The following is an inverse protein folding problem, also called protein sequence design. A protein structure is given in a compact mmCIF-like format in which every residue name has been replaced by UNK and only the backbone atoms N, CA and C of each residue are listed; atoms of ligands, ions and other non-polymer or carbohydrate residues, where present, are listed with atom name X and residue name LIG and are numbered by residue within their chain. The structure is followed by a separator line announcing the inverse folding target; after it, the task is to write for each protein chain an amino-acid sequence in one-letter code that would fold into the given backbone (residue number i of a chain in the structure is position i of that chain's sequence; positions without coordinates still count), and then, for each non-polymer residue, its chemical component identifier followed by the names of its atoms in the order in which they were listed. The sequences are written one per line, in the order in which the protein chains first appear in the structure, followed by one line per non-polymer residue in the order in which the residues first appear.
data_IF_911013565939
#
_entry.id   IF_911013565939
#
_cell.length_a   1.000
_cell.length_b   1.000
_cell.length_c   1.000
_cell.angle_alpha   90.00
_cell.angle_beta   90.00
_cell.angle_gamma   90.00
#
_symmetry.space_group_name_H-M   'P 1'
#
loop_
_entity.id
_entity.type
_entity.pdbx_description
1 polymer ?
#
# COMPACT_ATOMS: atom_id res chain seq x y z
N UNK A 1 19.47 7.46 -10.39
CA UNK A 1 18.71 5.97 -11.36
C UNK A 1 18.63 5.95 -12.69
N UNK A 2 19.53 5.16 -12.92
CA UNK A 2 19.16 4.64 -14.59
C UNK A 2 18.15 3.79 -14.94
N UNK A 3 17.13 4.60 -15.34
CA UNK A 3 15.53 3.54 -15.92
C UNK A 3 15.87 2.88 -17.33
N UNK A 4 16.15 1.44 -17.16
CA UNK A 4 16.52 0.76 -18.65
C UNK A 4 15.93 1.08 -18.98
N UNK A 5 16.35 1.52 -20.58
CA UNK A 5 16.00 1.51 -22.12
C UNK A 5 15.60 0.07 -22.36
N UNK A 6 14.11 -0.02 -22.03
CA UNK A 6 13.71 -1.33 -22.30
C UNK A 6 12.08 -0.45 -22.89
N UNK A 7 12.24 -0.41 -24.44
CA UNK A 7 10.95 -0.09 -25.20
C UNK A 7 10.75 -1.47 -25.91
N UNK A 8 10.03 -2.44 -24.60
CA UNK A 8 9.48 -3.65 -25.72
C UNK A 8 7.53 -3.37 -24.88
N UNK A 9 6.82 -3.23 -26.43
CA UNK A 9 5.61 -3.64 -26.56
C UNK A 9 5.61 -5.00 -26.37
N UNK A 10 5.63 -5.63 -24.74
CA UNK A 10 5.50 -6.82 -24.97
C UNK A 10 3.99 -7.06 -24.20
N UNK A 11 3.45 -8.18 -25.01
CA UNK A 11 2.20 -8.63 -24.68
C UNK A 11 2.53 -9.22 -23.58
N UNK A 12 1.24 -8.88 -22.40
CA UNK A 12 1.63 -10.00 -21.16
C UNK A 12 0.19 -10.94 -21.51
N UNK A 13 0.35 -11.89 -21.61
CA UNK A 13 -0.58 -13.51 -21.34
C UNK A 13 -0.88 -13.31 -19.67
N UNK A 14 -2.58 -13.22 -19.59
CA UNK A 14 -2.58 -13.99 -18.06
C UNK A 14 -2.66 -15.14 -18.18
N UNK A 15 -2.08 -16.20 -18.50
CA UNK A 15 -1.93 -17.57 -18.92
C UNK A 15 -1.76 -18.33 -16.51
N UNK A 16 -2.48 -19.22 -16.61
CA UNK A 16 -2.40 -19.94 -15.46
C UNK A 16 -1.30 -20.20 -14.63
N UNK A 17 -0.02 -19.69 -15.46
CA UNK A 17 1.27 -19.65 -14.53
C UNK A 17 2.07 -18.27 -14.11
N UNK A 18 1.30 -16.80 -14.51
CA UNK A 18 1.33 -15.76 -14.45
C UNK A 18 0.35 -14.72 -13.26
N UNK A 19 1.19 -15.17 -12.21
CA UNK A 19 0.18 -14.87 -11.19
C UNK A 19 0.31 -12.81 -10.99
N UNK A 20 -0.07 -12.53 -11.88
CA UNK A 20 0.05 -11.09 -11.72
C UNK A 20 -0.92 -10.55 -10.69
N UNK A 21 -0.23 -9.91 -9.66
CA UNK A 21 -0.76 -9.42 -8.52
C UNK A 21 -1.53 -8.20 -8.23
N UNK A 22 -3.04 -8.31 -8.78
CA UNK A 22 -4.02 -7.20 -8.75
C UNK A 22 -4.13 -6.51 -7.68
N UNK A 23 -3.31 -5.64 -7.10
CA UNK A 23 -3.03 -4.82 -5.98
C UNK A 23 -4.44 -3.42 -5.77
N UNK A 24 -5.01 -3.42 -7.11
CA UNK A 24 -5.98 -2.42 -7.06
C UNK A 24 -6.86 -2.36 -8.18
N UNK A 25 -8.21 -2.73 -8.30
CA UNK A 25 -8.87 -2.67 -9.94
C UNK A 25 -9.99 -0.90 -9.45
N UNK A 26 -9.74 0.49 -9.67
CA UNK A 26 -10.60 1.49 -10.12
C UNK A 26 -11.26 1.62 -11.15
N UNK A 27 -12.43 1.29 -11.44
CA UNK A 27 -13.28 1.10 -12.64
C UNK A 27 -12.98 0.48 -13.93
N UNK A 28 -12.35 1.58 -14.76
CA UNK A 28 -11.82 1.19 -16.30
C UNK A 28 -10.42 0.37 -16.23
N UNK A 29 -9.57 0.81 -14.55
CA UNK A 29 -7.89 1.15 -14.93
C UNK A 29 -7.48 -0.10 -13.86
N UNK A 30 -6.63 -0.86 -13.97
CA UNK A 30 -5.89 -1.48 -12.82
C UNK A 30 -4.45 -1.65 -12.78
N UNK A 31 -3.76 -1.47 -11.94
CA UNK A 31 -2.18 -2.12 -11.59
C UNK A 31 -1.48 -3.21 -11.57
N UNK A 32 -1.15 -3.96 -11.97
CA UNK A 32 -0.71 -5.56 -12.05
C UNK A 32 1.10 -5.25 -11.53
N UNK A 33 1.11 -6.37 -10.71
CA UNK A 33 2.96 -6.48 -10.19
C UNK A 33 3.42 -7.81 -11.10
N UNK A 34 4.13 -7.73 -12.13
CA UNK A 34 4.97 -8.99 -12.78
C UNK A 34 6.46 -8.83 -11.78
N UNK A 35 6.37 -9.56 -10.53
CA UNK A 35 7.51 -10.17 -9.94
C UNK A 35 7.94 -11.28 -9.85
N UNK A 36 8.00 -11.64 -11.20
CA UNK A 36 8.84 -13.15 -11.70
C UNK A 36 9.39 -12.99 -12.65
N UNK A 37 9.28 -11.89 -13.56
CA UNK A 37 10.00 -12.17 -14.71
C UNK A 37 10.52 -11.07 -14.21
N UNK A 38 10.91 -10.24 -12.98
CA UNK A 38 11.49 -8.74 -12.91
C UNK A 38 10.64 -8.34 -11.92
N UNK A 39 11.15 -6.80 -11.48
CA UNK A 39 10.40 -6.40 -10.57
C UNK A 39 9.61 -4.99 -11.39
N UNK A 40 8.57 -5.80 -12.02
CA UNK A 40 8.13 -4.27 -13.07
C UNK A 40 6.56 -4.57 -12.45
N UNK A 41 6.06 -2.77 -12.68
CA UNK A 41 4.62 -2.65 -12.19
C UNK A 41 4.31 -2.17 -13.74
N UNK A 42 3.10 -2.80 -14.29
CA UNK A 42 2.22 -2.72 -15.61
C UNK A 42 0.78 -1.38 -15.00
N UNK A 43 0.07 -0.20 -15.94
CA UNK A 43 -0.73 0.24 -15.59
C UNK A 43 -1.34 -0.21 -17.00
N UNK A 44 -2.52 -0.69 -16.79
CA UNK A 44 -3.29 -1.44 -17.73
C UNK A 44 -5.20 -1.23 -17.90
N UNK A 45 -5.44 -1.94 -18.89
CA UNK A 45 -7.15 -1.36 -18.83
C UNK A 45 -8.06 -2.96 -18.20
N UNK A 46 -9.10 -2.53 -17.51
CA UNK A 46 -9.01 -3.75 -16.71
C UNK A 46 -10.29 -4.72 -17.50
N UNK A 47 -10.67 -4.24 -18.58
CA UNK A 47 -11.34 -5.28 -19.20
C UNK A 47 -10.25 -6.33 -19.93
N UNK A 48 -9.35 -5.68 -20.96
CA UNK A 48 -8.49 -6.16 -21.69
C UNK A 48 -8.15 -7.35 -20.63
N UNK A 49 -7.40 -6.62 -19.61
CA UNK A 49 -6.50 -8.05 -18.19
C UNK A 49 -7.99 -9.14 -18.29
N UNK A 50 -8.83 -8.47 -18.21
CA UNK A 50 -9.92 -9.80 -17.29
C UNK A 50 -10.48 -10.96 -18.73
N UNK A 51 -9.95 -10.24 -19.45
CA UNK A 51 -10.51 -10.92 -20.92
C UNK A 51 -9.56 -12.44 -21.13
N UNK A 52 -8.27 -12.74 -20.42
CA UNK A 52 -7.64 -13.77 -19.91
C UNK A 52 -6.99 -13.53 -21.28
N UNK A 53 -6.54 -12.73 -21.86
CA UNK A 53 -6.02 -13.02 -23.15
C UNK A 53 -4.42 -12.00 -23.09
N UNK A 54 -3.75 -11.88 -24.17
CA UNK A 54 -2.85 -11.14 -24.16
C UNK A 54 -3.19 -10.05 -24.69
N UNK A 55 -2.32 -9.12 -23.57
CA UNK A 55 -3.07 -7.55 -23.44
C UNK A 55 -1.34 -6.71 -23.56
N UNK A 56 -1.95 -5.60 -23.71
CA UNK A 56 -0.82 -4.27 -24.04
C UNK A 56 -1.23 -3.33 -22.45
N UNK A 57 -0.53 -2.90 -21.25
CA UNK A 57 -0.23 -2.07 -20.90
C UNK A 57 -0.37 -0.98 -21.39
N UNK A 58 -1.17 0.34 -20.60
CA UNK A 58 -0.86 1.57 -21.40
C UNK A 58 0.36 1.74 -20.90
N UNK A 59 1.12 1.72 -19.85
CA UNK A 59 2.64 1.15 -19.32
C UNK A 59 2.93 0.70 -18.84
N UNK A 60 4.74 0.79 -18.70
CA UNK A 60 5.41 -0.55 -18.16
C UNK A 60 6.63 0.38 -17.33
N UNK A 61 6.62 -0.03 -16.00
CA UNK A 61 7.75 0.27 -15.04
C UNK A 61 8.59 -0.48 -14.66
N UNK A 62 9.93 -0.58 -14.92
CA UNK A 62 10.99 -2.09 -14.42
C UNK A 62 11.57 -1.05 -12.88
N UNK A 63 11.67 -2.17 -12.18
CA UNK A 63 12.02 -1.25 -11.07
C UNK A 63 13.23 -2.43 -10.12
N UNK A 64 14.30 -1.93 -9.43
CA UNK A 64 15.50 -2.03 -9.53
C UNK A 64 15.48 -3.36 -8.61
N UNK A 65 14.76 -3.79 -7.29
CA UNK A 65 14.21 -4.19 -6.03
C UNK A 65 12.56 -4.46 -6.33
N UNK A 66 12.67 -5.42 -5.01
CA UNK A 66 11.12 -5.50 -4.54
C UNK A 66 10.71 -3.99 -3.63
N UNK A 67 11.58 -3.73 -2.51
CA UNK A 67 11.33 -2.21 -1.96
C UNK A 67 11.23 -1.31 -2.83
N UNK A 68 11.86 -1.18 -4.18
CA UNK A 68 11.66 0.09 -5.05
C UNK A 68 9.95 -0.46 -5.53
N UNK A 69 9.51 -1.62 -6.24
CA UNK A 69 8.39 -2.04 -6.50
C UNK A 69 7.13 -1.27 -5.93
N UNK A 70 7.60 -1.88 -4.57
CA UNK A 70 6.47 -1.93 -3.05
C UNK A 70 6.50 0.01 -2.89
N UNK A 71 7.69 0.47 -3.21
CA UNK A 71 7.14 2.40 -3.22
C UNK A 71 6.39 2.48 -4.34
N UNK A 72 6.66 2.26 -5.69
CA UNK A 72 6.30 2.74 -6.61
C UNK A 72 4.70 1.89 -6.54
N UNK A 73 4.64 0.93 -6.38
CA UNK A 73 2.79 0.53 -6.18
C UNK A 73 1.75 1.16 -4.88
N UNK A 74 2.71 1.95 -4.16
CA UNK A 74 2.13 2.81 -2.83
C UNK A 74 2.14 4.56 -3.77
N UNK A 75 2.92 4.65 -4.84
CA UNK A 75 3.06 6.23 -4.99
C UNK A 75 1.92 6.01 -6.20
N UNK A 76 1.29 4.91 -6.77
CA UNK A 76 -0.09 4.57 -8.02
C UNK A 76 -0.71 4.53 -7.37
N UNK A 77 -1.33 3.59 -5.61
CA UNK A 77 -2.29 3.52 -5.06
C UNK A 77 -2.97 5.26 -4.53
N UNK A 78 -1.67 6.05 -4.31
CA UNK A 78 -2.52 7.12 -3.78
C UNK A 78 -2.93 7.96 -4.56
N UNK A 79 -2.85 7.65 -5.98
CA UNK A 79 -3.37 8.45 -7.09
C UNK A 79 -4.38 7.88 -7.71
N UNK A 80 -5.03 6.66 -7.03
CA UNK A 80 -6.15 6.48 -7.90
C UNK A 80 -7.17 6.83 -8.46
N UNK A 81 -7.34 8.22 -8.10
CA UNK A 81 -7.93 9.42 -8.84
C UNK A 81 -7.61 10.17 -9.62
N UNK A 82 -6.35 9.54 -10.04
CA UNK A 82 -5.82 9.91 -11.42
C UNK A 82 -5.59 9.05 -12.23
N UNK A 83 -6.09 7.50 -12.29
CA UNK A 83 -6.09 6.60 -13.22
C UNK A 83 -6.65 6.31 -14.76
N UNK A 84 -7.79 6.92 -13.99
CA UNK A 84 -9.21 7.38 -15.45
C UNK A 84 -8.71 8.40 -16.32
N UNK A 85 -7.95 9.23 -15.08
CA UNK A 85 -7.19 10.79 -16.91
C UNK A 85 -6.34 9.47 -17.28
N UNK A 86 -4.84 9.56 -16.34
CA UNK A 86 -4.39 9.31 -17.50
C UNK A 86 -4.10 7.38 -18.16
N UNK A 87 -5.37 6.81 -17.79
CA UNK A 87 -5.62 5.93 -19.03
C UNK A 87 -6.28 6.41 -20.17
N UNK A 88 -6.94 7.60 -20.22
CA UNK A 88 -7.37 8.37 -21.33
C UNK A 88 -6.48 8.96 -22.01
N UNK A 89 -5.38 9.63 -21.53
CA UNK A 89 -4.55 10.76 -22.04
C UNK A 89 -3.43 9.10 -22.16
N UNK A 90 -3.03 8.19 -22.09
CA UNK A 90 -2.47 6.73 -22.68
C UNK A 90 -3.07 6.52 -24.53
N UNK A 91 -4.21 6.22 -23.95
CA UNK A 91 -5.19 6.00 -25.43
C UNK A 91 -5.10 6.98 -26.41
N UNK A 92 -5.17 8.52 -25.84
CA UNK A 92 -5.05 9.37 -26.62
C UNK A 92 -3.05 10.02 -26.92
N UNK A 93 -2.32 9.82 -26.38
CA UNK A 93 -0.77 10.17 -27.06
C UNK A 93 -0.09 8.90 -27.58
N UNK A 94 -0.48 7.48 -27.43
CA UNK A 94 0.22 6.53 -27.54
C UNK A 94 1.01 6.45 -26.32
N UNK A 95 1.83 4.99 -26.45
CA UNK A 95 2.82 4.58 -25.25
C UNK A 95 3.76 4.93 -25.30
N UNK A 96 4.53 5.72 -26.38
CA UNK A 96 5.68 6.61 -26.48
C UNK A 96 5.71 7.64 -25.47
N UNK A 97 4.41 8.12 -25.98
CA UNK A 97 4.10 9.73 -25.14
C UNK A 97 3.97 9.80 -24.01
N UNK A 98 3.08 8.64 -23.47
CA UNK A 98 3.15 8.40 -22.22
C UNK A 98 4.15 7.67 -21.13
N UNK A 99 4.83 6.93 -21.40
CA UNK A 99 5.97 6.78 -20.94
C UNK A 99 6.95 8.58 -20.61
N UNK A 100 7.29 9.00 -21.58
CA UNK A 100 7.71 9.86 -21.06
C UNK A 100 6.58 11.19 -20.18
N UNK A 101 5.81 10.87 -20.55
CA UNK A 101 4.73 11.91 -19.11
C UNK A 101 4.82 10.95 -17.86
N UNK A 102 5.07 9.90 -17.61
CA UNK A 102 4.76 9.42 -16.49
C UNK A 102 6.06 9.20 -15.95
N UNK A 103 7.77 8.80 -16.58
CA UNK A 103 8.99 9.84 -16.15
C UNK A 103 8.60 10.73 -15.91
N UNK A 104 8.24 11.81 -16.65
CA UNK A 104 8.48 13.24 -15.87
C UNK A 104 7.65 13.36 -14.64
N UNK A 105 6.33 13.20 -14.65
CA UNK A 105 5.61 12.69 -13.20
C UNK A 105 6.59 12.25 -11.82
N UNK A 106 7.58 10.78 -12.42
CA UNK A 106 8.15 10.21 -11.31
C UNK A 106 9.51 10.83 -11.25
N UNK A 107 10.12 11.64 -12.10
CA UNK A 107 10.93 12.45 -11.82
C UNK A 107 10.75 13.85 -11.12
N UNK A 108 9.94 14.68 -11.17
CA UNK A 108 8.94 15.51 -10.18
C UNK A 108 8.68 14.86 -9.09
N UNK A 109 8.48 14.04 -8.35
CA UNK A 109 7.86 13.16 -7.85
C UNK A 109 8.41 11.70 -7.15
N UNK A 110 9.70 11.54 -6.83
CA UNK A 110 10.50 10.20 -6.97
C UNK A 110 9.44 9.50 -6.53
N UNK A 111 9.59 7.81 -6.27
CA UNK A 111 8.81 6.90 -5.20
C UNK A 111 9.68 7.35 -3.58
N UNK A 112 8.75 6.84 -3.00
CA UNK A 112 9.13 6.87 -1.53
C UNK A 112 9.22 5.68 -0.63
N UNK A 113 10.33 5.39 -0.46
CA UNK A 113 10.71 3.72 0.41
C UNK A 113 10.25 3.87 2.05
N UNK A 114 9.47 2.92 2.30
CA UNK A 114 9.14 2.93 4.18
C UNK A 114 10.12 2.47 4.51
N UNK A 115 10.48 3.05 5.37
CA UNK A 115 11.84 2.52 6.60
C UNK A 115 10.68 2.14 8.02
N UNK A 116 9.92 2.74 8.18
CA UNK A 116 8.76 1.86 9.07
C UNK A 116 7.80 2.18 9.26
N UNK A 117 6.96 1.86 10.07
CA UNK A 117 5.83 1.86 10.14
C UNK A 117 5.29 2.95 11.95
N UNK A 118 4.74 3.83 12.06
CA UNK A 118 4.81 4.43 13.22
C UNK A 118 2.96 4.32 13.71
N UNK A 119 3.48 4.08 15.11
CA UNK A 119 2.11 4.68 16.05
C UNK A 119 2.21 5.83 16.70
N UNK A 120 1.61 6.78 16.68
CA UNK A 120 1.47 8.39 17.68
C UNK A 120 0.68 8.25 18.03
N UNK A 121 0.48 8.69 19.16
CA UNK A 121 -0.22 8.95 20.31
C UNK A 121 -0.59 10.33 20.33
N UNK A 122 -1.98 10.51 20.06
CA UNK A 122 -2.56 11.87 20.12
C UNK A 122 -2.62 12.76 21.47
N UNK A 123 -2.81 13.98 21.22
CA UNK A 123 -3.14 14.66 22.54
C UNK A 123 -4.62 14.01 22.92
N UNK A 124 -5.83 13.86 22.06
CA UNK A 124 -6.76 13.47 22.39
C UNK A 124 -6.87 11.83 23.16
N UNK A 125 -7.14 11.98 24.33
CA UNK A 125 -7.38 11.07 25.12
C UNK A 125 -7.77 9.18 25.04
N UNK A 126 -8.59 9.52 23.64
CA UNK A 126 -9.05 8.37 22.76
C UNK A 126 -8.22 8.12 20.98
N UNK A 127 -7.95 8.83 20.97
CA UNK A 127 -7.71 9.02 19.85
C UNK A 127 -5.84 8.28 19.65
N UNK A 128 -5.84 7.30 18.29
CA UNK A 128 -3.71 7.38 17.92
C UNK A 128 -3.64 7.93 16.06
N UNK A 129 -2.53 7.67 16.07
CA UNK A 129 -2.43 8.17 14.34
C UNK A 129 -1.78 6.90 14.02
N UNK A 130 -1.91 6.27 13.09
CA UNK A 130 -1.09 5.40 12.54
C UNK A 130 -0.89 5.42 10.91
N UNK A 131 0.65 5.18 10.72
CA UNK A 131 1.20 5.48 9.27
C UNK A 131 2.46 5.24 9.08
N UNK A 132 3.38 5.84 8.24
CA UNK A 132 4.21 5.38 7.61
C UNK A 132 5.49 5.86 7.39
N UNK A 133 6.65 6.07 7.96
CA UNK A 133 7.87 6.81 7.54
C UNK A 133 8.62 6.50 6.68
N UNK A 134 8.36 7.16 5.51
CA UNK A 134 8.82 7.21 3.69
C UNK A 134 10.35 8.27 3.85
N UNK A 135 11.14 7.73 3.22
CA UNK A 135 12.62 7.89 2.88
C UNK A 135 12.47 8.33 1.18
N UNK A 136 12.61 9.67 1.09
CA UNK A 136 12.57 9.96 -0.47
C UNK A 136 13.84 11.27 -0.68
N UNK A 137 14.25 11.64 -2.14
CA UNK A 137 15.06 12.70 -2.12
C UNK A 137 14.76 13.56 -1.04
N UNK A 138 14.27 14.03 -0.86
CA UNK A 138 13.34 15.42 0.23
C UNK A 138 14.16 15.24 1.41
N UNK A 139 14.22 14.01 1.98
CA UNK A 139 14.85 13.49 3.66
C UNK A 139 13.47 12.45 3.47
N UNK A 140 13.04 12.26 5.32
CA UNK A 140 12.35 11.70 5.87
C UNK A 140 11.15 12.25 6.29
N UNK A 141 9.84 11.68 5.62
CA UNK A 141 8.89 12.58 6.49
C UNK A 141 7.70 11.06 6.52
N UNK A 142 6.59 11.65 7.78
CA UNK A 142 5.63 10.83 7.91
C UNK A 142 4.53 10.93 7.57
N UNK A 143 3.51 9.78 7.15
CA UNK A 143 2.42 10.19 6.24
C UNK A 143 1.68 9.19 7.24
N UNK A 144 0.51 9.82 7.72
CA UNK A 144 -0.43 9.37 8.32
C UNK A 144 -1.22 8.88 7.48
N UNK A 145 -1.54 7.06 7.59
CA UNK A 145 -2.95 6.64 7.04
C UNK A 145 -4.02 6.72 7.67
N UNK A 146 -4.13 6.52 9.07
CA UNK A 146 -5.36 6.21 9.70
C UNK A 146 -5.38 7.27 11.01
N UNK A 147 -6.64 7.98 11.33
CA UNK A 147 -6.67 8.30 12.30
C UNK A 147 -7.55 7.58 13.31
N UNK A 148 -7.95 6.90 14.37
CA UNK A 148 -8.54 5.65 14.91
C UNK A 148 -8.85 6.40 16.47
N UNK A 149 -9.87 6.56 16.15
CA UNK A 149 -11.09 6.71 17.93
C UNK A 149 -11.32 5.63 18.61
N UNK A 150 -10.94 5.34 19.72
CA UNK A 150 -11.21 4.17 20.28
C UNK A 150 -12.57 4.87 20.77
N UNK A 151 -13.06 3.58 21.76
CA UNK A 151 -14.59 3.95 22.17
C UNK A 151 -14.21 4.83 23.50
N UNK A 152 -12.87 4.61 24.06
CA UNK A 152 -12.84 5.16 25.71
C UNK A 152 -11.39 5.19 25.33
N UNK A 153 -10.78 6.36 26.21
CA UNK A 153 -9.54 6.32 26.71
C UNK A 153 -8.98 4.57 27.63
N UNK A 154 -9.81 4.05 28.05
CA UNK A 154 -9.34 2.80 28.47
C UNK A 154 -8.91 1.69 27.82
N UNK A 155 -9.60 2.23 26.42
CA UNK A 155 -9.45 1.06 24.81
C UNK A 155 -8.30 1.25 24.71
N UNK A 156 -7.79 2.89 24.29
CA UNK A 156 -6.54 3.18 23.96
C UNK A 156 -5.73 2.71 24.53
N UNK A 157 -5.86 3.31 26.13
CA UNK A 157 -4.14 2.45 27.01
C UNK A 157 -4.37 1.25 26.68
N UNK A 158 -5.36 0.18 27.14
CA UNK A 158 -5.06 -1.15 26.66
C UNK A 158 -4.25 -1.50 25.46
N UNK A 159 -4.48 -1.12 24.58
CA UNK A 159 -3.89 -1.19 22.86
C UNK A 159 -2.76 -0.36 23.09
N UNK A 160 -2.16 0.55 23.82
CA UNK A 160 -0.93 1.07 23.64
C UNK A 160 -0.20 -0.05 25.11
N UNK A 161 -0.53 -0.78 25.50
CA UNK A 161 -0.07 -1.34 26.68
C UNK A 161 0.21 -2.72 26.18
N UNK A 162 -0.69 -3.47 24.94
CA UNK A 162 -0.60 -4.25 23.97
C UNK A 162 0.91 -4.20 23.13
N UNK A 163 0.50 -2.64 22.46
CA UNK A 163 2.02 -2.37 21.90
C UNK A 163 3.29 -2.47 22.22
N UNK A 164 3.49 -1.91 23.28
CA UNK A 164 4.39 -2.05 24.31
C UNK A 164 5.50 -3.07 24.57
N UNK A 165 4.33 -3.65 25.06
CA UNK A 165 4.58 -5.45 25.66
C UNK A 165 5.55 -6.17 24.79
N UNK A 166 5.25 -6.70 23.35
CA UNK A 166 5.63 -7.78 22.81
C UNK A 166 6.39 -7.07 21.75
N UNK A 167 6.04 -5.76 21.57
CA UNK A 167 7.39 -5.04 20.65
C UNK A 167 6.57 -5.43 18.72
N UNK A 168 5.15 -5.38 19.35
CA UNK A 168 4.48 -5.71 17.99
C UNK A 168 4.30 -5.35 16.63
N UNK A 169 5.78 -4.49 16.23
CA UNK A 169 5.72 -3.78 15.12
C UNK A 169 5.62 -4.76 13.81
N UNK A 170 5.45 -5.93 13.97
CA UNK A 170 4.80 -6.56 12.57
C UNK A 170 3.61 -6.59 12.58
N UNK A 171 3.24 -6.58 13.66
CA UNK A 171 1.35 -6.64 13.29
C UNK A 171 0.77 -5.18 12.93
N UNK A 172 1.34 -4.47 14.00
CA UNK A 172 0.96 -3.06 12.96
C UNK A 172 1.64 -2.56 11.95
N UNK A 173 2.45 -3.60 11.33
CA UNK A 173 2.65 -3.68 9.68
C UNK A 173 1.80 -4.31 8.86
N UNK A 174 1.12 -5.31 9.65
CA UNK A 174 -0.18 -5.98 8.90
C UNK A 174 -1.20 -4.96 9.46
N UNK A 175 -1.69 -4.52 10.11
CA UNK A 175 -2.65 -3.83 10.38
C UNK A 175 -2.74 -2.85 9.00
N UNK A 176 -1.63 -1.79 8.79
CA UNK A 176 -1.36 -0.43 7.68
C UNK A 176 -1.55 -1.72 6.27
N UNK A 177 -1.11 -2.62 6.18
CA UNK A 177 -1.41 -3.60 5.21
C UNK A 177 -2.77 -4.14 5.02
N UNK A 178 -3.49 -4.08 5.83
CA UNK A 178 -5.00 -4.34 5.89
C UNK A 178 -5.66 -3.21 5.30
N UNK A 179 -5.11 -1.93 6.04
CA UNK A 179 -5.99 -0.61 5.39
C UNK A 179 -5.69 -0.25 3.52
N UNK A 180 -4.56 -0.89 3.37
CA UNK A 180 -4.17 -0.95 1.77
C UNK A 180 -5.56 -1.20 0.83
N UNK A 181 -5.40 -2.73 1.13
CA UNK A 181 -6.40 -3.79 0.41
C UNK A 181 -8.10 -3.79 0.85
N UNK A 182 -8.12 -3.64 2.10
CA UNK A 182 -9.62 -3.46 2.31
C UNK A 182 -9.95 -2.61 2.85
N UNK A 183 -9.25 -1.36 3.28
CA UNK A 183 -10.18 -0.11 3.66
C UNK A 183 -9.80 0.52 5.29
N UNK A 184 -10.19 2.05 5.78
CA UNK A 184 -10.26 2.12 6.71
C UNK A 184 -10.76 1.45 7.88
N UNK A 185 -11.80 1.24 7.52
CA UNK A 185 -13.50 0.37 8.03
C UNK A 185 -12.68 -0.77 8.86
N UNK A 186 -11.97 -1.74 7.76
CA UNK A 186 -11.34 -2.94 8.56
C UNK A 186 -10.15 -2.74 9.56
N UNK A 187 -9.29 -1.61 9.12
CA UNK A 187 -8.26 -1.12 10.04
C UNK A 187 -8.95 -0.84 11.39
N UNK A 188 -9.87 -0.07 11.89
CA UNK A 188 -10.57 0.35 12.69
C UNK A 188 -10.93 -0.60 13.84
N UNK A 189 -11.77 -1.63 13.10
CA UNK A 189 -12.28 -2.77 13.76
C UNK A 189 -10.98 -3.91 14.32
N UNK A 190 -10.13 -3.96 13.45
CA UNK A 190 -9.23 -4.62 14.21
C UNK A 190 -8.00 -4.27 15.32
N UNK A 191 -7.98 -2.87 15.06
CA UNK A 191 -7.14 -2.05 16.38
C UNK A 191 -8.55 -2.27 17.66
N UNK A 192 -9.97 -1.76 17.31
CA UNK A 192 -10.90 -2.29 18.23
C UNK A 192 -10.82 -3.48 19.00
N UNK A 193 -10.80 -4.73 18.39
CA UNK A 193 -10.39 -6.33 18.70
C UNK A 193 -9.15 -6.35 19.49
N UNK A 194 -7.86 -5.48 19.39
CA UNK A 194 -6.48 -5.60 19.57
C UNK A 194 -7.27 -5.29 21.07
N UNK A 195 -7.71 -3.99 21.32
CA UNK A 195 -8.03 -3.10 22.59
C UNK A 195 -8.38 -3.96 23.60
N UNK A 196 -9.73 -4.87 22.70
CA UNK A 196 -10.51 -5.64 23.44
C UNK A 196 -9.91 -6.83 23.86
N UNK A 197 -9.42 -7.98 22.61
CA UNK A 197 -8.39 -9.28 23.45
C UNK A 197 -7.46 -8.49 24.82
N UNK A 198 -6.41 -7.55 24.39
CA UNK A 198 -5.72 -7.17 25.54
C UNK A 198 -6.53 -7.12 26.96
N UNK A 199 -7.94 -6.67 27.07
CA UNK A 199 -8.41 -6.39 28.18
C UNK A 199 -8.64 -7.96 28.65
N UNK A 200 -9.05 -8.89 27.90
CA UNK A 200 -9.71 -10.27 28.45
C UNK A 200 -7.84 -11.31 28.97
N UNK A 201 -7.10 -10.55 28.21
CA UNK A 201 -5.80 -11.60 28.42
C UNK A 201 -5.77 -10.87 30.31
N UNK A 202 -6.25 -9.36 30.29
CA UNK A 202 -5.28 -9.10 31.62
C UNK A 202 -6.65 -9.49 32.77
N UNK A 203 -7.33 -9.61 32.68
CA UNK A 203 -8.60 -10.30 33.19
C UNK A 203 -8.01 -11.95 33.62
N UNK A 204 -7.57 -12.48 32.71
CA UNK A 204 -7.30 -13.46 33.04
C UNK A 204 -6.19 -14.28 33.46
N UNK A 205 -4.77 -13.03 33.74
CA UNK A 205 -3.81 -13.23 34.26
C UNK A 205 -3.87 -12.63 35.54
N UNK A 206 -5.17 -11.89 36.12
CA UNK A 206 -5.36 -11.42 37.17
C UNK A 206 -5.86 -12.77 37.85
N UNK A 207 -6.76 -13.60 37.51
CA UNK A 207 -7.80 -14.64 37.78
C UNK A 207 -6.52 -15.74 38.20
N UNK A 208 -5.68 -15.93 37.29
CA UNK A 208 -4.64 -17.01 37.64
C UNK A 208 -3.67 -16.40 38.94
N UNK A 209 -3.65 -15.79 39.02
CA UNK A 209 -2.60 -14.53 40.77
C UNK A 209 -3.26 -14.74 41.64
N UNK A 210 -4.50 -15.09 42.18
CA UNK A 210 -5.73 -15.10 43.11
C UNK A 210 -6.00 -16.65 43.43
N UNK A 211 -5.81 -17.20 42.51
CA UNK A 211 -5.89 -18.90 42.81
C UNK A 211 -4.32 -19.58 42.98
#
# INVERSE_FOLDING_TARGET
MKFGSGCQRRAYAKDTTMFLQTIDAHDRHQVLIDDRNGFYLLFADTHEVGLGRSFTPHWVGEMADRRTLEAAVRWFARRRDRWQAWGALAKAVGHATFDRHMRALIAAEPFETVSGTFVHIAEDPCEILLGKVLDGSNGTRQDVLHQHRFTSAAARQRFCTWFDADRNFEQIGAIVLLGYQTGAVAVATALDDIARDAAAAGVRARRKRHC
#
